data_IF_209085058074
#
_entry.id   IF_209085058074
#
_cell.length_a   1.000
_cell.length_b   1.000
_cell.length_c   1.000
_cell.angle_alpha   90.00
_cell.angle_beta   90.00
_cell.angle_gamma   90.00
#
_symmetry.space_group_name_H-M   'P 1'
#
loop_
_entity.id
_entity.type
_entity.pdbx_description
1 polymer ?
#
# COMPACT_ATOMS: atom_id res chain seq x y z
N UNK A 1 15.29 -21.29 -1.26
CA UNK A 1 15.86 -20.47 -1.62
C UNK A 1 16.31 -20.00 -0.43
N UNK A 2 16.75 -20.64 0.14
CA UNK A 2 16.94 -20.00 1.78
C UNK A 2 18.24 -19.45 1.78
N UNK A 3 19.14 -19.11 0.98
CA UNK A 3 20.76 -19.21 1.12
C UNK A 3 20.97 -17.58 0.74
N UNK A 4 20.48 -16.69 -0.14
CA UNK A 4 20.29 -15.15 -0.46
C UNK A 4 20.02 -14.21 0.83
N UNK A 5 19.48 -15.38 1.85
CA UNK A 5 18.89 -13.81 2.75
C UNK A 5 19.79 -14.27 4.11
N UNK A 6 21.04 -15.00 4.26
CA UNK A 6 21.74 -15.48 5.16
C UNK A 6 22.96 -14.13 5.74
N UNK A 7 23.00 -13.42 4.22
CA UNK A 7 24.13 -12.24 4.64
C UNK A 7 23.76 -12.02 5.81
N UNK A 8 24.70 -11.30 6.48
CA UNK A 8 24.81 -10.44 7.59
C UNK A 8 24.23 -9.23 7.63
N UNK A 9 24.33 -8.28 6.34
CA UNK A 9 24.27 -7.10 5.60
C UNK A 9 22.14 -7.27 5.47
N UNK A 10 21.44 -8.21 5.63
CA UNK A 10 20.02 -8.42 5.64
C UNK A 10 19.63 -8.60 6.97
N UNK A 11 20.50 -8.19 8.46
CA UNK A 11 19.64 -8.11 9.70
C UNK A 11 19.69 -6.84 10.05
N UNK A 12 18.97 -6.79 10.91
CA UNK A 12 18.54 -5.62 11.45
C UNK A 12 19.83 -5.67 13.01
N UNK A 13 20.36 -3.90 13.75
CA UNK A 13 20.77 -4.18 14.64
C UNK A 13 21.02 -4.85 15.49
N UNK A 14 19.80 -5.98 15.99
CA UNK A 14 19.98 -6.69 16.85
C UNK A 14 20.53 -8.70 16.53
N UNK A 15 20.81 -8.32 15.20
CA UNK A 15 21.51 -9.38 14.48
C UNK A 15 20.10 -10.69 14.19
N UNK A 16 18.97 -10.55 14.83
CA UNK A 16 17.65 -11.34 14.61
C UNK A 16 16.82 -11.41 13.88
N UNK A 17 16.09 -10.15 13.85
CA UNK A 17 15.13 -9.57 13.16
C UNK A 17 15.95 -9.19 11.39
N UNK A 18 14.92 -9.52 10.60
CA UNK A 18 15.21 -9.15 9.37
C UNK A 18 15.41 -7.91 9.02
N UNK A 19 16.34 -7.23 8.40
CA UNK A 19 16.12 -5.59 8.03
C UNK A 19 14.98 -5.63 6.92
N UNK A 20 14.72 -3.87 6.98
CA UNK A 20 13.71 -3.55 5.74
C UNK A 20 14.44 -4.20 4.30
N UNK A 21 15.52 -4.06 3.77
CA UNK A 21 16.11 -4.65 2.30
C UNK A 21 15.98 -6.19 2.87
N UNK A 22 15.50 -6.65 3.77
CA UNK A 22 15.63 -8.24 3.84
C UNK A 22 14.20 -8.44 3.28
N UNK A 23 13.58 -7.76 3.65
CA UNK A 23 11.71 -7.87 4.35
C UNK A 23 11.64 -7.72 2.55
N UNK A 24 11.70 -6.20 1.92
CA UNK A 24 11.60 -6.39 0.80
C UNK A 24 12.02 -7.04 -0.58
N UNK A 25 13.05 -7.90 -0.40
CA UNK A 25 13.45 -8.96 -1.21
C UNK A 25 12.28 -10.22 -1.19
N UNK A 26 12.24 -10.53 0.07
CA UNK A 26 11.49 -11.62 0.46
C UNK A 26 9.73 -11.05 -0.34
N UNK A 27 9.54 -9.67 -0.28
CA UNK A 27 8.11 -9.41 -0.82
C UNK A 27 8.55 -9.67 -2.27
N UNK A 28 9.31 -8.98 -3.01
CA UNK A 28 9.50 -8.73 -4.46
C UNK A 28 9.55 -10.40 -4.98
N UNK A 29 10.18 -11.45 -4.13
CA UNK A 29 10.03 -13.00 -5.01
C UNK A 29 8.70 -13.29 -4.30
N UNK A 30 8.05 -12.79 -3.43
CA UNK A 30 6.72 -13.80 -2.86
C UNK A 30 5.64 -13.27 -3.81
N UNK A 31 5.49 -12.16 -4.16
CA UNK A 31 4.64 -11.91 -4.35
C UNK A 31 4.02 -12.16 -5.96
N UNK A 32 5.38 -12.09 -6.70
CA UNK A 32 4.99 -12.85 -8.06
C UNK A 32 5.00 -14.53 -8.24
N UNK A 33 5.55 -15.26 -7.00
CA UNK A 33 5.20 -16.29 -6.90
C UNK A 33 4.01 -16.97 -6.18
N UNK A 34 3.13 -16.14 -5.45
CA UNK A 34 1.94 -16.59 -4.56
C UNK A 34 0.50 -15.98 -4.90
N UNK A 35 0.84 -15.02 -5.74
CA UNK A 35 -0.21 -14.04 -5.77
C UNK A 35 -0.42 -14.13 -7.21
N UNK A 36 -1.97 -13.98 -7.65
CA UNK A 36 -1.91 -14.17 -9.10
C UNK A 36 -2.28 -12.74 -9.31
N UNK A 37 -2.13 -11.95 -11.19
CA UNK A 37 -1.89 -10.84 -11.44
C UNK A 37 -3.03 -9.75 -11.34
N UNK A 38 -4.11 -10.08 -11.11
CA UNK A 38 -5.35 -9.60 -10.60
C UNK A 38 -5.26 -9.16 -9.26
N UNK A 39 -4.73 -9.57 -8.62
CA UNK A 39 -4.78 -9.38 -7.14
C UNK A 39 -3.69 -8.08 -6.97
N UNK A 40 -2.85 -8.64 -7.57
CA UNK A 40 -1.43 -7.66 -7.22
C UNK A 40 -1.87 -6.36 -8.36
N UNK A 41 -2.49 -6.49 -9.09
CA UNK A 41 -2.69 -4.84 -9.47
C UNK A 41 -3.46 -4.31 -8.57
N UNK A 42 -4.49 -5.14 -7.82
CA UNK A 42 -5.71 -4.95 -7.12
C UNK A 42 -4.89 -4.10 -5.14
N UNK A 43 -3.20 -4.63 -5.25
CA UNK A 43 -2.78 -4.82 -4.09
C UNK A 43 -1.82 -3.40 -4.16
N UNK A 44 -1.58 -2.88 -5.56
CA UNK A 44 -0.97 -1.34 -6.11
C UNK A 44 -2.43 -0.52 -6.01
N UNK A 45 -3.41 -0.37 -6.45
CA UNK A 45 -4.30 0.18 -6.15
C UNK A 45 -4.75 0.53 -4.74
N UNK A 46 -4.97 -0.14 -3.88
CA UNK A 46 -4.87 -0.25 -2.74
C UNK A 46 -3.93 1.11 -1.69
N UNK A 47 -2.66 0.55 -2.30
CA UNK A 47 -1.15 0.76 -1.65
C UNK A 47 -1.18 2.15 -2.11
N UNK A 48 -1.93 3.08 -3.08
CA UNK A 48 -1.96 4.14 -3.40
C UNK A 48 -3.20 5.35 -2.93
N UNK A 49 -4.16 4.01 -2.51
CA UNK A 49 -4.93 4.93 -1.39
C UNK A 49 -4.72 5.49 -0.21
N UNK A 50 -4.00 3.91 0.24
CA UNK A 50 -3.37 4.22 1.86
C UNK A 50 -1.87 5.27 2.00
N UNK A 51 -1.20 5.50 0.97
CA UNK A 51 -0.47 6.38 0.77
C UNK A 51 -0.91 7.73 0.45
N UNK A 52 -2.03 7.86 -0.20
CA UNK A 52 -3.19 9.10 -0.04
C UNK A 52 -3.80 9.25 1.62
N UNK A 53 -4.07 8.80 2.30
CA UNK A 53 -4.86 8.40 3.18
C UNK A 53 -3.90 8.86 4.42
N UNK A 54 -2.57 8.49 4.25
CA UNK A 54 -1.35 8.51 5.21
C UNK A 54 -0.98 10.27 4.90
N UNK A 55 -1.14 11.04 3.77
CA UNK A 55 -0.62 12.26 3.39
C UNK A 55 -0.72 13.12 4.55
N UNK A 56 -0.37 14.44 4.74
CA UNK A 56 -0.36 15.13 5.70
C UNK A 56 -0.13 16.51 5.04
N UNK A 57 -1.33 17.58 4.68
CA UNK A 57 -1.49 18.28 3.54
C UNK A 57 -1.07 19.62 4.22
N UNK A 58 -0.11 20.22 3.57
CA UNK A 58 0.50 21.48 3.93
C UNK A 58 -0.42 22.67 3.87
N UNK A 59 -1.35 22.81 3.55
CA UNK A 59 -2.80 23.44 3.60
C UNK A 59 -3.87 22.89 3.31
N UNK A 60 -4.82 22.40 4.18
CA UNK A 60 -5.89 21.96 4.26
C UNK A 60 -7.07 22.17 3.93
N UNK A 61 -6.95 23.57 3.69
CA UNK A 61 -8.28 24.49 3.27
C UNK A 61 -7.92 24.97 1.54
N UNK A 62 -6.84 24.68 0.71
CA UNK A 62 -6.57 24.98 -0.38
C UNK A 62 -7.37 24.25 -1.34
N UNK A 63 -7.40 24.46 -2.97
CA UNK A 63 -8.30 23.78 -3.74
C UNK A 63 -7.65 22.72 -3.86
N UNK A 64 -6.41 23.14 -3.90
CA UNK A 64 -5.37 22.05 -4.30
C UNK A 64 -5.72 19.98 -3.46
N UNK A 65 -6.02 20.86 -2.28
CA UNK A 65 -6.24 19.74 -1.33
C UNK A 65 -7.65 19.07 -1.56
N UNK A 66 -8.53 20.12 -1.95
CA UNK A 66 -10.10 19.62 -1.93
C UNK A 66 -10.69 18.96 -2.96
N UNK A 67 -9.61 19.33 -3.93
CA UNK A 67 -9.48 18.43 -5.51
C UNK A 67 -8.80 17.19 -5.41
N UNK A 68 -7.79 17.20 -4.28
CA UNK A 68 -7.07 15.63 -4.31
C UNK A 68 -8.18 15.10 -3.37
N UNK A 69 -8.38 15.67 -2.17
CA UNK A 69 -9.90 14.64 -1.59
C UNK A 69 -10.87 13.95 -2.64
N UNK A 70 -11.25 14.53 -3.28
CA UNK A 70 -12.55 14.13 -4.05
C UNK A 70 -11.51 13.42 -5.14
N UNK A 71 -10.70 12.97 -5.69
CA UNK A 71 -9.93 12.26 -6.47
C UNK A 71 -9.99 11.21 -6.24
N UNK A 72 -9.27 11.13 -4.82
CA UNK A 72 -9.56 10.09 -3.73
C UNK A 72 -10.33 9.34 -3.83
N UNK A 73 -11.67 10.00 -3.41
CA UNK A 73 -12.89 9.34 -3.07
C UNK A 73 -13.11 8.74 -3.84
N UNK A 74 -13.49 9.50 -5.66
CA UNK A 74 -13.88 9.01 -6.91
C UNK A 74 -13.29 7.43 -6.75
N UNK A 75 -12.09 7.74 -6.60
CA UNK A 75 -11.14 6.53 -6.74
C UNK A 75 -11.75 5.62 -6.01
N UNK A 76 -11.87 5.26 -3.90
CA UNK A 76 -12.16 4.78 -3.47
C UNK A 76 -13.63 3.87 -4.05
N UNK A 77 -14.71 4.71 -4.22
CA UNK A 77 -15.86 4.10 -5.04
C UNK A 77 -15.53 3.75 -5.67
N UNK A 78 -14.71 3.60 -6.58
CA UNK A 78 -14.75 3.48 -8.10
C UNK A 78 -14.35 1.32 -7.97
N UNK A 79 -13.24 1.29 -6.95
CA UNK A 79 -12.76 0.26 -6.20
C UNK A 79 -13.69 -0.52 -5.30
N UNK A 80 -14.67 -0.02 -4.25
CA UNK A 80 -15.81 -0.40 -3.66
C UNK A 80 -17.06 -1.01 -4.72
N UNK A 81 -17.11 -0.91 -5.52
CA UNK A 81 -18.08 -1.18 -6.59
C UNK A 81 -17.43 -2.62 -7.47
N UNK A 82 -16.23 -1.99 -7.46
CA UNK A 82 -15.45 -3.45 -8.95
C UNK A 82 -15.29 -4.41 -7.37
N UNK A 83 -14.94 -4.54 -5.88
CA UNK A 83 -14.53 -5.09 -5.00
C UNK A 83 -15.51 -5.30 -4.01
N UNK A 84 -16.37 -5.40 -3.67
CA UNK A 84 -18.09 -5.35 -3.28
C UNK A 84 -17.84 -6.05 -2.01
N UNK A 85 -16.88 -7.73 -1.84
CA UNK A 85 -16.02 -7.74 -0.86
C UNK A 85 -15.33 -7.14 -0.03
N UNK A 86 -14.62 -6.59 -0.26
CA UNK A 86 -13.73 -5.37 0.67
C UNK A 86 -14.17 -4.42 1.01
N UNK A 87 -14.03 -4.31 2.46
CA UNK A 87 -14.27 -2.51 3.13
C UNK A 87 -13.84 -1.91 3.11
N UNK A 88 -14.41 -0.51 2.92
CA UNK A 88 -14.11 0.69 2.38
C UNK A 88 -14.81 2.11 3.30
N UNK A 89 -15.22 2.01 4.31
CA UNK A 89 -16.04 2.81 5.11
C UNK A 89 -14.99 4.09 5.80
N UNK A 90 -13.72 3.04 5.97
CA UNK A 90 -13.15 4.40 6.62
C UNK A 90 -12.92 5.56 5.55
N UNK A 91 -11.86 4.89 4.25
CA UNK A 91 -11.61 5.31 2.91
C UNK A 91 -12.45 6.61 2.27
N UNK A 92 -13.65 6.34 2.33
CA UNK A 92 -15.08 6.94 2.15
C UNK A 92 -14.96 7.99 3.04
N UNK A 93 -14.72 7.72 4.57
CA UNK A 93 -15.33 8.61 5.16
C UNK A 93 -14.26 9.53 5.07
N UNK A 94 -12.63 9.32 4.87
CA UNK A 94 -12.07 10.47 4.76
C UNK A 94 -11.63 11.31 4.13
N UNK A 95 -12.13 10.72 2.71
CA UNK A 95 -12.19 11.65 1.88
C UNK A 95 -13.31 12.26 1.47
N UNK A 96 -14.38 11.63 1.52
CA UNK A 96 -15.97 12.50 1.31
C UNK A 96 -16.10 12.73 2.79
#
# INVERSE_FOLDING_TARGET
>A
MIDDLRDYGFYAEDMVHPNYAATNYVWEKFVPACIDEPAQKLMKEINLINAAKNHKPFNPSSELHKKFLQTNFEKVIQLSMRYAYINFEEELKYFG
#
